data_IF_954117460473
#
_entry.id   IF_954117460473
#
_cell.length_a   1.000
_cell.length_b   1.000
_cell.length_c   1.000
_cell.angle_alpha   90.00
_cell.angle_beta   90.00
_cell.angle_gamma   90.00
#
_symmetry.space_group_name_H-M   'P 1'
#
loop_
_entity.id
_entity.type
_entity.pdbx_description
1 polymer ?
#
# COMPACT_ATOMS: atom_id res chain seq x y z
N UNK A 1 4.19 -17.39 12.29
CA UNK A 1 3.56 -18.31 12.55
C UNK A 1 3.11 -18.19 14.22
N UNK A 2 4.72 -18.47 15.10
CA UNK A 2 4.62 -18.47 16.77
C UNK A 2 3.74 -17.10 17.46
N UNK A 3 4.21 -16.03 16.21
CA UNK A 3 3.97 -14.54 17.03
C UNK A 3 2.31 -14.70 16.84
N UNK A 4 1.44 -14.73 15.55
CA UNK A 4 0.38 -14.61 15.31
C UNK A 4 -0.30 -15.67 16.51
N UNK A 5 0.04 -16.45 17.00
CA UNK A 5 -0.49 -17.72 17.44
C UNK A 5 -0.30 -16.87 19.12
N UNK A 6 0.35 -16.78 19.59
CA UNK A 6 1.11 -16.08 20.66
C UNK A 6 0.06 -14.87 21.02
N UNK A 7 -0.36 -14.14 20.29
CA UNK A 7 -1.21 -12.94 19.84
C UNK A 7 -2.35 -13.23 20.42
N UNK A 8 -2.77 -14.02 19.73
CA UNK A 8 -4.14 -14.55 19.73
C UNK A 8 -4.65 -15.22 20.83
N UNK A 9 -3.33 -15.76 21.70
CA UNK A 9 -3.70 -16.59 22.62
C UNK A 9 -3.86 -15.20 23.72
N UNK A 10 -2.95 -14.35 23.77
CA UNK A 10 -3.49 -13.25 24.97
C UNK A 10 -4.65 -12.30 24.64
N UNK A 11 -5.14 -12.23 23.61
CA UNK A 11 -6.05 -12.05 23.33
C UNK A 11 -6.12 -10.17 23.31
N UNK A 12 -5.27 -9.17 23.68
CA UNK A 12 -5.07 -8.07 23.93
C UNK A 12 -5.52 -7.32 22.70
N UNK A 13 -5.21 -6.15 22.28
CA UNK A 13 -5.52 -5.25 21.42
C UNK A 13 -4.42 -4.80 20.91
N UNK A 14 -3.59 -4.15 22.06
CA UNK A 14 -1.98 -4.02 21.37
C UNK A 14 -1.32 -5.35 21.03
N UNK A 15 -1.25 -6.47 21.69
CA UNK A 15 -0.95 -7.76 20.78
C UNK A 15 -0.72 -7.85 19.84
N UNK A 16 -2.03 -8.12 19.27
CA UNK A 16 -3.29 -8.56 17.94
C UNK A 16 -2.51 -7.44 16.96
N UNK A 17 -2.46 -5.92 17.26
CA UNK A 17 -2.16 -4.96 16.65
C UNK A 17 -0.46 -4.53 16.33
N UNK A 18 0.41 -5.23 17.28
CA UNK A 18 1.74 -5.69 17.47
C UNK A 18 2.29 -6.65 16.19
N UNK A 19 1.50 -7.74 16.20
CA UNK A 19 1.97 -8.71 15.62
C UNK A 19 1.46 -8.56 14.50
N UNK A 20 0.52 -7.96 14.33
CA UNK A 20 -0.42 -7.85 12.51
C UNK A 20 0.58 -6.81 11.72
N UNK A 21 1.32 -5.56 12.47
CA UNK A 21 2.26 -4.59 12.01
C UNK A 21 3.02 -4.65 11.30
N UNK A 22 3.83 -6.30 12.40
CA UNK A 22 4.78 -6.85 12.04
C UNK A 22 4.78 -7.42 10.71
N UNK A 23 3.46 -8.42 10.80
CA UNK A 23 3.79 -9.33 9.37
C UNK A 23 3.57 -8.45 8.28
N UNK A 24 2.63 -7.13 8.41
CA UNK A 24 2.51 -6.68 7.47
C UNK A 24 3.60 -5.99 6.51
N UNK A 25 4.44 -5.76 7.76
CA UNK A 25 5.69 -4.85 6.93
C UNK A 25 7.04 -6.19 6.62
N UNK A 26 6.75 -7.30 6.85
CA UNK A 26 7.48 -8.71 6.11
C UNK A 26 6.96 -8.92 4.97
N UNK A 27 5.06 -8.82 5.19
CA UNK A 27 4.91 -9.32 3.62
C UNK A 27 5.11 -8.22 2.49
N UNK A 28 4.91 -6.86 2.63
CA UNK A 28 5.47 -5.66 1.66
C UNK A 28 6.77 -5.91 1.34
N UNK A 29 7.78 -6.91 1.83
CA UNK A 29 9.31 -7.01 1.72
C UNK A 29 9.18 -8.48 0.81
N UNK A 30 8.10 -9.53 0.80
CA UNK A 30 8.21 -10.72 0.32
C UNK A 30 7.96 -10.75 -0.84
N UNK A 31 9.04 -11.30 -1.68
CA UNK A 31 8.69 -11.85 -2.98
C UNK A 31 7.84 -12.98 -3.64
N UNK A 32 7.94 -13.93 -2.82
CA UNK A 32 6.90 -15.02 -2.90
C UNK A 32 5.63 -14.69 -3.11
N UNK A 33 5.21 -15.22 -4.52
CA UNK A 33 3.38 -14.40 -3.89
C UNK A 33 2.28 -15.58 -2.97
N UNK A 34 3.01 -16.76 -2.96
CA UNK A 34 2.13 -17.67 -1.76
C UNK A 34 2.16 -17.31 -0.56
N UNK A 35 3.48 -17.04 0.08
CA UNK A 35 3.93 -16.52 1.42
C UNK A 35 3.15 -15.13 1.43
N UNK A 36 3.46 -13.95 0.64
CA UNK A 36 2.93 -12.75 0.75
C UNK A 36 1.17 -12.72 0.69
N UNK A 37 0.61 -13.66 0.13
CA UNK A 37 -0.77 -13.79 0.33
C UNK A 37 -1.20 -14.49 1.50
N UNK A 38 -0.51 -15.51 2.33
CA UNK A 38 -0.32 -16.18 3.38
C UNK A 38 -0.15 -15.11 4.56
N UNK A 39 0.73 -14.21 4.48
CA UNK A 39 1.11 -13.47 5.28
C UNK A 39 -0.02 -11.98 5.73
N UNK A 40 -0.28 -11.81 4.60
CA UNK A 40 -1.82 -10.45 4.47
C UNK A 40 -2.93 -10.98 5.23
N UNK A 41 -3.28 -12.49 4.82
CA UNK A 41 -4.44 -13.25 5.70
C UNK A 41 -4.22 -13.60 6.69
N UNK A 42 -3.17 -13.64 7.57
CA UNK A 42 -2.95 -13.92 8.73
C UNK A 42 -2.55 -12.66 9.50
N UNK A 43 -2.29 -11.58 8.64
CA UNK A 43 -2.18 -9.85 9.40
C UNK A 43 -3.57 -9.33 9.67
N UNK A 44 -4.37 -9.52 8.25
CA UNK A 44 -5.91 -9.22 8.04
C UNK A 44 -6.70 -10.18 9.79
N UNK A 45 -6.43 -11.09 9.63
CA UNK A 45 -7.08 -11.76 10.96
C UNK A 45 -6.56 -11.38 12.08
N UNK A 46 -5.61 -10.47 12.25
CA UNK A 46 -5.36 -9.97 13.28
C UNK A 46 -5.67 -8.76 13.98
N UNK A 47 -5.76 -8.10 12.88
CA UNK A 47 -6.48 -6.68 12.24
C UNK A 47 -8.13 -6.93 12.58
N UNK A 48 -8.51 -7.76 12.49
CA UNK A 48 -9.84 -8.04 12.56
C UNK A 48 -10.20 -8.26 13.65
N UNK A 49 -9.33 -9.14 15.01
CA UNK A 49 -9.49 -9.29 16.17
C UNK A 49 -9.31 -8.25 17.21
N UNK A 50 -8.38 -7.65 16.68
CA UNK A 50 -7.93 -6.25 17.24
C UNK A 50 -9.19 -4.45 17.15
N UNK A 51 -10.21 -5.26 16.06
CA UNK A 51 -10.58 -4.30 15.62
C UNK A 51 -12.60 -4.55 16.32
N UNK A 52 -12.83 -6.15 16.66
CA UNK A 52 -13.60 -6.46 17.41
C UNK A 52 -13.33 -5.48 18.98
N UNK A 53 -12.37 -5.45 19.37
CA UNK A 53 -11.80 -4.73 20.78
C UNK A 53 -11.76 -3.33 20.43
N UNK A 54 -11.34 -2.95 19.52
CA UNK A 54 -11.54 -1.17 19.36
C UNK A 54 -11.87 -1.16 17.98
N UNK A 55 -13.46 -0.93 17.76
CA UNK A 55 -13.83 -0.88 16.37
C UNK A 55 -13.61 0.51 15.82
N UNK A 56 -13.40 1.48 16.25
CA UNK A 56 -13.61 2.85 15.76
C UNK A 56 -12.05 3.14 15.63
N UNK A 57 -10.88 2.81 15.71
CA UNK A 57 -9.59 2.51 15.97
C UNK A 57 -9.10 2.58 14.28
N UNK A 58 -9.11 3.86 13.66
CA UNK A 58 -8.73 4.14 12.42
C UNK A 58 -7.15 3.33 12.01
N UNK A 59 -6.31 3.61 12.82
CA UNK A 59 -4.88 2.70 12.31
C UNK A 59 -5.31 1.32 11.71
N UNK A 60 -6.11 0.92 12.67
CA UNK A 60 -6.60 -0.70 12.97
C UNK A 60 -7.41 -0.87 10.91
N UNK A 61 -8.18 -0.43 11.11
CA UNK A 61 -8.76 -0.22 9.39
C UNK A 61 -7.81 0.26 8.58
N UNK A 62 -7.18 0.96 8.63
CA UNK A 62 -5.64 0.84 7.74
C UNK A 62 -4.79 0.00 7.54
N UNK A 63 -4.55 -0.68 8.89
CA UNK A 63 -3.65 -2.10 8.83
C UNK A 63 -4.39 -3.27 8.02
N UNK A 64 -5.79 -3.15 8.19
CA UNK A 64 -6.83 -4.59 7.61
C UNK A 64 -6.76 -3.78 5.99
N UNK A 65 -7.41 -2.37 5.56
CA UNK A 65 -7.24 -2.20 4.75
C UNK A 65 -5.40 -2.31 3.50
N UNK A 66 -4.72 -2.67 4.34
CA UNK A 66 -3.40 -2.60 3.68
C UNK A 66 -3.41 -4.15 3.52
N UNK A 67 -3.46 -4.65 4.39
CA UNK A 67 -3.58 -6.35 3.89
C UNK A 67 -3.99 -6.62 3.18
N UNK A 68 -5.41 -6.17 2.54
CA UNK A 68 -6.05 -6.88 1.41
C UNK A 68 -5.83 -5.88 0.17
N UNK A 69 -5.01 -5.11 0.09
CA UNK A 69 -4.61 -3.97 -1.05
C UNK A 69 -3.07 -4.51 -1.41
N UNK A 70 -2.32 -4.80 -0.63
CA UNK A 70 -0.99 -5.18 -1.00
C UNK A 70 -0.66 -6.84 -0.89
N UNK A 71 -1.56 -7.45 0.08
CA UNK A 71 -1.93 -9.10 -0.51
C UNK A 71 -2.33 -9.46 -1.67
N UNK A 72 -3.85 -9.57 -1.26
CA UNK A 72 -4.58 -9.67 -2.35
C UNK A 72 -4.96 -9.18 -3.53
N UNK A 73 -4.96 -7.60 -3.68
CA UNK A 73 -4.75 -6.75 -4.88
C UNK A 73 -3.56 -7.17 -5.70
N UNK A 74 -2.27 -7.36 -4.93
CA UNK A 74 -1.07 -7.69 -6.16
C UNK A 74 -1.49 -8.80 -6.70
N UNK A 75 -2.28 -9.72 -6.71
CA UNK A 75 -2.63 -10.98 -7.37
C UNK A 75 -3.70 -11.19 -7.62
N UNK A 76 -4.42 -9.70 -8.53
CA UNK A 76 -5.59 -9.75 -9.05
C UNK A 76 -6.99 -10.14 -8.11
N UNK A 77 -6.98 -10.40 -7.07
CA UNK A 77 -8.31 -10.60 -6.10
C UNK A 77 -8.91 -9.15 -5.53
N UNK A 78 -10.03 -9.13 -6.69
CA UNK A 78 -10.36 -7.62 -6.65
C UNK A 78 -11.22 -7.72 -5.66
N UNK A 79 -11.96 -8.90 -5.36
CA UNK A 79 -13.14 -9.09 -3.75
C UNK A 79 -12.50 -8.38 -2.61
N UNK A 80 -11.54 -8.89 -2.78
CA UNK A 80 -10.76 -8.66 -1.59
C UNK A 80 -9.59 -7.39 -1.35
N UNK A 81 -9.60 -6.96 -2.70
CA UNK A 81 -9.03 -5.34 -2.64
C UNK A 81 -10.33 -4.32 -1.85
N UNK A 82 -11.48 -4.48 -2.76
CA UNK A 82 -12.73 -4.03 -2.71
C UNK A 82 -13.02 -3.77 -1.48
N UNK A 83 -12.52 -5.10 -0.24
CA UNK A 83 -12.61 -4.67 1.15
C UNK A 83 -11.98 -3.85 1.32
N UNK A 84 -10.81 -4.12 1.22
CA UNK A 84 -9.35 -3.37 1.74
C UNK A 84 -10.08 -1.56 1.43
N UNK A 85 -10.16 -1.74 0.00
CA UNK A 85 -10.79 0.23 -0.41
C UNK A 85 -12.04 0.38 0.58
N UNK A 86 -12.87 -0.38 0.62
CA UNK A 86 -14.13 0.00 1.80
C UNK A 86 -13.68 0.68 2.95
N UNK A 87 -12.59 -0.12 3.62
CA UNK A 87 -11.95 0.41 5.05
C UNK A 87 -11.82 1.45 5.16
N UNK A 88 -10.38 1.38 4.10
CA UNK A 88 -9.65 2.74 3.83
C UNK A 88 -11.02 3.94 3.52
N UNK A 89 -11.78 3.89 3.18
CA UNK A 89 -13.00 4.96 2.65
C UNK A 89 -13.38 5.38 3.59
N UNK A 90 -14.24 4.46 4.44
CA UNK A 90 -14.23 5.43 5.60
C UNK A 90 -13.57 6.08 6.79
N UNK A 91 -11.63 5.42 6.64
CA UNK A 91 -11.11 6.41 7.50
C UNK A 91 -10.97 7.76 6.51
N UNK A 92 -10.91 8.19 5.57
CA UNK A 92 -10.55 9.24 4.95
C UNK A 92 -11.77 9.89 4.88
N UNK A 93 -12.92 9.38 4.77
CA UNK A 93 -14.44 10.38 5.07
C UNK A 93 -14.27 11.32 6.18
N UNK A 94 -13.69 10.44 7.33
CA UNK A 94 -13.76 11.17 8.59
C UNK A 94 -12.72 11.76 9.03
N UNK A 95 -11.14 11.48 8.17
CA UNK A 95 -10.16 12.29 8.32
C UNK A 95 -9.60 12.13 6.72
N UNK A 96 -9.50 13.12 5.91
CA UNK A 96 -9.04 13.22 4.77
C UNK A 96 -7.53 13.61 4.56
N UNK A 97 -7.20 14.00 5.85
CA UNK A 97 -5.57 13.83 6.01
C UNK A 97 -4.91 13.08 6.83
N UNK A 98 -5.95 11.94 6.68
CA UNK A 98 -5.11 10.56 6.96
C UNK A 98 -4.15 9.81 5.65
N UNK A 99 -2.42 10.53 5.41
CA UNK A 99 -1.88 10.17 4.41
C UNK A 99 -1.48 9.05 4.87
N UNK A 100 -1.63 7.90 5.50
CA UNK A 100 -1.34 6.54 5.23
C UNK A 100 -2.83 6.04 4.64
N UNK A 101 -3.82 5.97 5.12
CA UNK A 101 -4.77 6.03 4.11
C UNK A 101 -4.83 6.21 2.69
N UNK A 102 -4.80 7.26 2.71
CA UNK A 102 -4.37 8.06 0.95
C UNK A 102 -3.67 7.30 0.50
N UNK A 103 -2.68 7.03 0.79
CA UNK A 103 -1.44 6.29 0.24
C UNK A 103 -1.59 4.81 -0.58
N UNK A 104 -2.34 3.93 0.14
CA UNK A 104 -2.96 2.61 0.21
C UNK A 104 -4.05 3.51 -0.62
N UNK A 105 -4.92 3.95 -0.16
CA UNK A 105 -6.24 4.14 -1.38
C UNK A 105 -5.41 4.66 -2.85
N UNK A 106 -4.32 5.44 -2.61
CA UNK A 106 -3.78 5.76 -4.31
C UNK A 106 -3.01 4.10 -5.42
N UNK A 107 -2.65 3.33 -4.39
CA UNK A 107 -1.81 2.10 -5.10
C UNK A 107 -2.87 0.96 -5.31
N UNK A 108 -4.27 1.14 -4.35
CA UNK A 108 -5.21 0.54 -4.61
C UNK A 108 -5.83 0.61 -6.01
N UNK A 109 -5.97 2.03 -6.30
CA UNK A 109 -6.88 2.56 -7.29
C UNK A 109 -5.42 2.13 -8.54
N UNK A 110 -4.69 2.52 -8.57
CA UNK A 110 -3.50 2.24 -9.66
C UNK A 110 -3.34 0.60 -9.87
N UNK A 111 -3.59 -0.22 -8.73
CA UNK A 111 -4.22 -1.65 -9.19
C UNK A 111 -5.34 -2.00 -10.01
N UNK A 112 -6.19 -1.27 -9.77
CA UNK A 112 -7.98 -1.49 -10.07
C UNK A 112 -8.11 -0.98 -11.17
N UNK A 113 -6.66 0.12 -12.26
CA UNK A 113 -7.18 1.01 -13.09
C UNK A 113 -8.01 2.01 -13.15
N UNK A 114 -7.68 2.75 -12.07
CA UNK A 114 -8.54 3.77 -11.31
C UNK A 114 -7.52 5.33 -11.75
N UNK A 115 -6.37 5.28 -12.40
CA UNK A 115 -5.62 5.80 -12.47
C UNK A 115 -5.87 7.31 -11.90
N UNK A 116 -7.13 8.42 -12.37
CA UNK A 116 -6.94 9.41 -11.78
C UNK A 116 -7.44 9.89 -10.76
N UNK A 117 -7.97 8.86 -10.08
CA UNK A 117 -7.79 9.25 -8.65
C UNK A 117 -6.61 8.73 -7.61
N UNK A 118 -6.03 7.54 -8.34
CA UNK A 118 -4.84 7.08 -7.58
C UNK A 118 -3.98 8.13 -7.79
N UNK A 119 -3.94 9.02 -9.05
CA UNK A 119 -2.83 10.08 -9.30
C UNK A 119 -3.62 11.08 -8.56
N UNK A 120 -4.49 11.75 -7.84
CA UNK A 120 -5.58 12.73 -6.99
C UNK A 120 -4.78 12.50 -5.60
N UNK A 121 -4.60 11.03 -5.50
CA UNK A 121 -4.80 10.64 -4.02
C UNK A 121 -3.02 10.42 -3.44
N UNK A 122 -2.61 10.14 -4.64
CA UNK A 122 -0.18 10.12 -4.43
C UNK A 122 -0.05 11.69 -4.44
N UNK A 123 -0.56 12.49 -5.23
CA UNK A 123 -0.02 13.61 -5.28
C UNK A 123 0.11 14.75 -4.15
N UNK A 124 -1.54 13.98 -3.13
CA UNK A 124 -2.14 14.62 -1.68
C UNK A 124 -0.64 14.18 -0.88
N UNK A 125 -0.57 13.07 -0.89
CA UNK A 125 0.47 12.58 -0.02
C UNK A 125 2.26 13.17 -0.33
N UNK A 126 2.75 13.16 -1.68
CA UNK A 126 3.70 13.48 -1.89
C UNK A 126 3.69 15.28 -1.65
N UNK A 127 2.76 15.61 -1.46
CA UNK A 127 2.84 17.09 -1.64
C UNK A 127 2.94 17.13 0.28
N UNK A 128 2.48 16.13 0.87
CA UNK A 128 2.66 16.39 2.65
C UNK A 128 4.22 15.60 2.87
N UNK A 129 4.40 14.64 2.18
CA UNK A 129 5.77 14.10 2.55
C UNK A 129 6.79 13.45 1.23
N UNK A 130 7.83 14.41 0.36
CA UNK A 130 7.87 14.45 -0.77
C UNK A 130 9.32 13.59 -0.52
N UNK A 131 9.27 13.35 0.60
CA UNK A 131 10.65 12.24 0.44
C UNK A 131 9.92 10.69 0.72
N UNK A 132 8.70 10.52 0.21
CA UNK A 132 7.50 9.46 0.41
C UNK A 132 8.04 8.30 -1.23
N UNK A 133 9.01 7.47 -0.79
CA UNK A 133 9.83 6.95 -2.01
C UNK A 133 8.72 5.60 -2.62
N UNK A 134 7.32 5.66 -1.65
CA UNK A 134 6.39 4.93 -2.00
C UNK A 134 5.44 5.47 -2.32
N UNK A 135 5.29 6.21 -2.16
CA UNK A 135 4.00 7.52 -3.06
C UNK A 135 4.48 7.86 -4.11
N UNK A 136 5.86 8.45 -4.35
CA UNK A 136 6.83 8.89 -5.91
C UNK A 136 6.66 7.86 -6.35
N UNK A 137 6.70 6.75 -6.15
CA UNK A 137 7.07 5.43 -7.61
C UNK A 137 5.60 5.18 -7.93
N UNK A 138 4.89 4.68 -7.12
CA UNK A 138 3.61 4.63 -7.53
C UNK A 138 2.61 5.80 -8.02
N UNK A 139 3.03 7.12 -7.75
CA UNK A 139 2.46 8.26 -8.73
C UNK A 139 3.34 8.27 -10.42
N UNK A 140 4.38 7.68 -10.23
CA UNK A 140 5.01 7.71 -11.66
C UNK A 140 4.53 6.35 -12.42
N UNK A 141 4.13 5.30 -11.65
CA UNK A 141 3.68 4.20 -12.48
C UNK A 141 2.02 4.12 -13.01
N UNK A 142 1.28 5.54 -11.73
CA UNK A 142 -0.27 5.89 -12.67
C UNK A 142 0.20 6.54 -13.41
N UNK A 143 0.92 7.65 -13.65
CA UNK A 143 1.22 8.50 -14.93
C UNK A 143 1.64 7.69 -16.20
N UNK A 144 1.98 6.37 -15.49
CA UNK A 144 2.83 5.97 -17.09
C UNK A 144 1.61 5.42 -17.60
N UNK A 145 1.19 4.18 -16.46
CA UNK A 145 0.00 3.57 -16.88
C UNK A 145 -1.42 4.40 -17.65
N UNK A 146 -1.59 5.78 -16.91
CA UNK A 146 -2.60 6.59 -17.78
C UNK A 146 -2.37 7.49 -19.13
N UNK A 147 -0.89 7.36 -19.52
CA UNK A 147 -0.58 7.71 -20.83
C UNK A 147 0.66 9.30 -20.55
N UNK A 148 0.30 9.66 -19.61
CA UNK A 148 1.47 11.02 -19.23
C UNK A 148 2.54 10.99 -19.56
N UNK A 149 3.24 10.24 -20.27
CA UNK A 149 4.76 10.50 -20.26
C UNK A 149 5.22 11.04 -19.84
N UNK A 150 5.03 12.79 -19.44
CA UNK A 150 5.58 13.83 -18.99
C UNK A 150 5.96 13.94 -17.56
N UNK A 151 5.07 13.39 -17.18
CA UNK A 151 4.53 13.53 -15.43
C UNK A 151 5.49 12.14 -15.34
N UNK A 152 4.92 10.66 -15.67
CA UNK A 152 5.61 9.35 -15.32
C UNK A 152 7.57 10.01 -15.20
N UNK A 153 8.31 9.91 -16.46
CA UNK A 153 9.40 10.42 -16.67
C UNK A 153 9.78 11.80 -15.32
N UNK A 154 9.20 12.36 -15.10
CA UNK A 154 9.32 13.12 -14.13
C UNK A 154 9.68 12.49 -12.69
N UNK A 155 8.49 11.96 -12.13
CA UNK A 155 8.48 11.34 -10.95
C UNK A 155 9.38 9.99 -11.15
N UNK A 156 9.48 9.37 -12.08
CA UNK A 156 10.64 8.11 -12.07
C UNK A 156 11.76 8.83 -11.65
N UNK A 157 12.38 10.01 -12.73
CA UNK A 157 13.98 10.56 -11.73
C UNK A 157 13.69 11.41 -10.41
N UNK A 158 12.66 11.90 -10.17
CA UNK A 158 12.34 11.86 -8.63
C UNK A 158 12.98 10.84 -7.64
N UNK A 159 11.95 9.92 -7.75
CA UNK A 159 12.48 8.37 -7.02
C UNK A 159 14.06 7.45 -7.02
N UNK A 160 14.23 8.00 -8.50
CA UNK A 160 15.92 7.91 -8.67
C UNK A 160 17.02 9.09 -7.61
N UNK A 161 16.29 10.32 -7.02
CA UNK A 161 17.02 10.90 -6.55
C UNK A 161 16.66 10.12 -4.48
N UNK A 162 15.61 10.02 -4.21
CA UNK A 162 15.37 9.68 -3.01
C UNK A 162 16.25 8.46 -3.00
N UNK A 163 16.66 7.46 -3.41
CA UNK A 163 17.46 6.47 -3.07
C UNK A 163 18.99 6.55 -4.02
N UNK A 164 19.98 6.51 -3.04
CA UNK A 164 21.17 6.14 -3.57
C UNK A 164 21.79 4.76 -3.66
N UNK A 165 21.29 4.38 -5.00
CA UNK A 165 21.05 3.01 -5.01
C UNK A 165 21.40 2.49 -6.39
N UNK A 166 22.55 1.93 -7.40
CA UNK A 166 22.66 1.77 -8.20
C UNK A 166 21.30 0.94 -9.49
N UNK A 167 21.42 0.04 -8.77
CA UNK A 167 20.98 -1.12 -9.19
C UNK A 167 18.97 -0.39 -9.71
N UNK A 168 18.72 -0.01 -8.59
CA UNK A 168 17.45 0.59 -8.23
C UNK A 168 17.67 1.41 -9.44
N UNK A 169 18.65 2.61 -9.65
CA UNK A 169 18.61 3.45 -11.12
C UNK A 169 18.49 3.07 -11.95
N UNK A 170 19.18 1.59 -12.67
CA UNK A 170 19.54 1.12 -13.58
C UNK A 170 17.81 0.48 -13.68
N UNK A 171 17.03 -0.10 -12.96
CA UNK A 171 15.99 -0.38 -13.52
C UNK A 171 14.91 0.92 -13.56
N UNK A 172 14.66 2.22 -12.82
CA UNK A 172 14.27 2.79 -12.89
C UNK A 172 14.20 3.82 -14.03
N UNK A 173 15.49 3.37 -14.90
CA UNK A 173 16.30 3.64 -16.19
C UNK A 173 15.44 3.29 -17.19
N UNK A 174 15.20 1.59 -17.28
CA UNK A 174 14.39 0.76 -17.92
C UNK A 174 12.99 1.17 -18.10
N UNK A 175 12.55 1.61 -16.79
CA UNK A 175 10.99 2.29 -16.85
C UNK A 175 11.20 3.47 -17.56
N UNK A 176 11.66 4.30 -17.56
CA UNK A 176 11.98 5.48 -18.33
C UNK A 176 11.85 5.32 -19.77
N UNK A 177 12.80 4.43 -20.19
CA UNK A 177 13.20 3.89 -21.65
C UNK A 177 11.56 3.32 -22.06
N UNK A 178 10.87 2.58 -21.59
CA UNK A 178 9.46 1.68 -21.71
C UNK A 178 8.48 2.96 -22.36
N UNK A 179 8.28 3.88 -21.70
CA UNK A 179 7.40 4.66 -21.49
C UNK A 179 7.91 5.60 -22.48
N UNK A 180 9.08 6.33 -22.84
CA UNK A 180 9.00 6.72 -23.54
C UNK A 180 8.81 6.04 -25.18
N UNK A 181 8.91 4.97 -25.65
CA UNK A 181 9.40 4.62 -26.50
C UNK A 181 7.63 4.02 -26.74
N UNK A 182 6.56 3.85 -25.96
CA UNK A 182 5.20 3.91 -26.15
C UNK A 182 4.08 5.04 -26.41
#
# INVERSE_FOLDING_TARGET
YYLSEAAKLDNSEKKLTFAARLILENMKREDNPGKKVWEAQTAATLFEKALELDPENEDLKVGLGSCYVYGEGMIGNAEQTMKGIQQLLQVVQKDSNNMKAQLVLGIGGVISNQYPKAIERLNKVVSFDPHNLEAVSWLADAYAAEGDKQNAVKWYEQSKHLVNNPDFSKEIDERIKEVQNH
#
